data_IF_376131894739
#
_entry.id   IF_376131894739
#
_cell.length_a   1.000
_cell.length_b   1.000
_cell.length_c   1.000
_cell.angle_alpha   90.00
_cell.angle_beta   90.00
_cell.angle_gamma   90.00
#
_symmetry.space_group_name_H-M   'P 1'
#
loop_
_entity.id
_entity.type
_entity.pdbx_description
1 polymer ?
#
# COMPACT_ATOMS: atom_id res chain seq x y z
N UNK A 1 -10.38 5.40 -11.72
CA UNK A 1 -9.82 5.66 -10.68
C UNK A 1 -8.80 4.49 -11.17
N UNK A 2 -7.01 4.85 -11.41
CA UNK A 2 -6.24 4.11 -11.79
C UNK A 2 -5.33 3.95 -10.77
N UNK A 3 -4.74 2.66 -10.72
CA UNK A 3 -3.91 2.37 -9.29
C UNK A 3 -3.02 1.78 -9.46
N UNK A 4 -1.67 1.97 -9.03
CA UNK A 4 -0.31 1.48 -9.85
C UNK A 4 0.16 0.82 -8.59
N UNK A 5 0.14 -0.82 -8.76
CA UNK A 5 0.69 -1.64 -7.32
C UNK A 5 2.55 -2.06 -8.08
N UNK A 6 3.19 -0.90 -7.04
CA UNK A 6 4.59 -1.21 -6.78
C UNK A 6 5.03 -2.83 -6.89
N UNK A 7 5.72 -3.37 -7.60
CA UNK A 7 6.39 -4.50 -7.21
C UNK A 7 7.91 -4.45 -7.07
N UNK A 8 9.19 -5.46 -6.31
CA UNK A 8 10.66 -5.41 -6.77
C UNK A 8 10.35 -6.81 -6.25
N UNK A 9 12.10 -6.78 -6.30
CA UNK A 9 12.51 -7.81 -5.76
C UNK A 9 12.30 -7.92 -4.21
N UNK A 10 12.08 -9.61 -3.67
CA UNK A 10 12.53 -9.72 -2.05
C UNK A 10 11.26 -8.58 -1.63
N UNK A 11 9.90 -8.41 -2.43
CA UNK A 11 8.79 -8.04 -1.79
C UNK A 11 7.90 -9.16 -0.75
N UNK A 12 7.29 -9.00 0.11
CA UNK A 12 6.79 -9.97 0.50
C UNK A 12 5.22 -10.28 -0.13
N UNK A 13 4.86 -11.22 -0.91
CA UNK A 13 3.94 -11.31 -2.18
C UNK A 13 2.49 -10.97 -1.28
N UNK A 14 2.53 -11.47 0.24
CA UNK A 14 1.42 -11.49 1.15
C UNK A 14 0.61 -10.14 1.25
N UNK A 15 1.59 -8.95 1.51
CA UNK A 15 0.81 -7.83 1.26
C UNK A 15 0.40 -7.00 0.56
N UNK A 16 0.85 -7.15 -0.96
CA UNK A 16 0.44 -7.22 -2.13
C UNK A 16 -1.13 -8.14 -2.40
N UNK A 17 -1.04 -8.85 -2.44
CA UNK A 17 -2.40 -10.35 -2.47
C UNK A 17 -3.47 -9.58 -1.70
N UNK A 18 -3.26 -9.79 -0.16
CA UNK A 18 -4.49 -9.12 0.10
C UNK A 18 -4.94 -7.72 -0.02
N UNK A 19 -3.96 -6.73 -0.27
CA UNK A 19 -4.60 -5.56 -0.68
C UNK A 19 -5.03 -5.36 -1.62
N UNK A 20 -4.46 -5.99 -3.13
CA UNK A 20 -5.04 -6.39 -4.47
C UNK A 20 -6.26 -6.89 -4.41
N UNK A 21 -6.66 -8.21 -3.64
CA UNK A 21 -8.02 -8.95 -3.72
C UNK A 21 -9.13 -8.07 -3.04
N UNK A 22 -8.91 -7.35 -2.22
CA UNK A 22 -10.09 -6.58 -1.28
C UNK A 22 -10.09 -4.94 -2.42
N UNK A 23 -8.92 -4.38 -2.71
CA UNK A 23 -9.37 -2.77 -3.34
C UNK A 23 -9.80 -3.27 -4.92
N UNK A 24 -9.32 -4.27 -5.09
CA UNK A 24 -10.16 -4.68 -6.68
C UNK A 24 -11.95 -5.00 -6.76
N UNK A 25 -12.43 -5.33 -5.81
CA UNK A 25 -13.42 -5.87 -5.34
C UNK A 25 -14.72 -4.66 -5.92
N UNK A 26 -13.85 -2.94 -5.99
CA UNK A 26 -14.49 -1.77 -6.00
C UNK A 26 -14.67 -2.22 -7.94
N UNK A 27 -14.06 -2.60 -8.56
CA UNK A 27 -14.58 -2.69 -10.17
C UNK A 27 -15.27 -3.74 -10.39
N UNK A 28 -14.83 -5.12 -9.69
CA UNK A 28 -15.77 -6.45 -9.57
C UNK A 28 -17.91 -5.93 -9.25
N UNK A 29 -17.57 -5.23 -8.04
CA UNK A 29 -19.09 -4.56 -7.88
C UNK A 29 -19.62 -3.87 -8.34
N UNK A 30 -18.68 -2.87 -9.17
CA UNK A 30 -19.19 -1.54 -9.88
C UNK A 30 -19.14 -0.08 -9.23
N UNK A 31 -18.20 -0.75 -7.75
CA UNK A 31 -18.96 0.30 -6.81
C UNK A 31 -17.89 1.79 -6.93
N UNK A 32 -17.09 1.72 -8.15
CA UNK A 32 -16.61 2.96 -8.58
C UNK A 32 -16.08 2.77 -10.31
N UNK A 33 -16.50 3.63 -10.79
CA UNK A 33 -16.97 3.65 -11.97
C UNK A 33 -15.21 4.25 -12.58
N UNK A 34 -14.59 3.28 -13.82
CA UNK A 34 -13.50 2.92 -14.58
C UNK A 34 -12.90 2.89 -13.70
N UNK A 35 -12.35 1.79 -12.70
CA UNK A 35 -11.56 1.38 -11.45
C UNK A 35 -10.46 0.39 -12.74
N UNK A 36 -8.85 1.03 -12.79
CA UNK A 36 -8.17 0.08 -13.48
C UNK A 36 -6.63 0.21 -12.51
N UNK A 37 -6.19 -0.83 -12.87
CA UNK A 37 -4.77 -1.22 -12.00
C UNK A 37 -3.49 -1.44 -13.07
N UNK A 38 -2.37 -1.44 -12.70
CA UNK A 38 -1.40 -1.77 -13.44
C UNK A 38 -0.30 -2.53 -12.08
N UNK A 39 0.68 -3.59 -12.48
CA UNK A 39 1.34 -3.87 -12.11
C UNK A 39 2.91 -3.27 -12.39
N UNK A 40 3.34 -2.36 -11.58
CA UNK A 40 4.99 -1.29 -12.29
C UNK A 40 5.86 -1.92 -11.07
N UNK A 41 7.04 -2.29 -12.19
CA UNK A 41 8.45 -2.82 -11.56
C UNK A 41 9.34 -1.95 -12.09
N UNK A 42 10.57 -2.00 -11.55
CA UNK A 42 11.59 -1.87 -12.39
C UNK A 42 12.24 -2.34 -13.67
N UNK A 43 12.10 -3.84 -13.80
CA UNK A 43 12.04 -4.68 -14.34
C UNK A 43 10.66 -5.38 -15.10
N UNK A 44 10.93 -6.10 -15.73
CA UNK A 44 9.66 -7.07 -16.45
C UNK A 44 9.21 -8.38 -15.25
N UNK A 45 9.96 -8.96 -14.32
CA UNK A 45 9.89 -10.03 -14.24
C UNK A 45 10.56 -9.70 -12.72
N UNK A 46 9.75 -10.23 -11.72
CA UNK A 46 10.51 -9.56 -10.05
C UNK A 46 10.13 -11.18 -9.16
N UNK A 47 10.95 -11.46 -8.03
CA UNK A 47 10.90 -12.25 -7.17
C UNK A 47 10.65 -12.20 -5.89
N UNK A 48 9.95 -12.37 -4.98
CA UNK A 48 9.39 -11.72 -4.11
C UNK A 48 10.59 -12.96 -3.02
N UNK A 49 10.18 -12.41 -1.45
CA UNK A 49 11.31 -13.04 -0.62
C UNK A 49 11.03 -14.39 -0.40
N UNK A 50 10.38 -14.96 -0.66
CA UNK A 50 10.35 -16.90 -1.16
C UNK A 50 10.07 -17.67 -2.55
N UNK A 51 10.45 -16.50 -3.57
CA UNK A 51 11.14 -17.57 -4.97
C UNK A 51 9.64 -17.52 -5.75
N UNK A 52 8.56 -16.79 -5.54
CA UNK A 52 7.43 -16.55 -6.32
C UNK A 52 7.53 -15.62 -6.99
N UNK A 53 7.48 -15.55 -8.08
CA UNK A 53 7.79 -14.71 -9.86
C UNK A 53 6.30 -14.15 -10.18
N UNK A 54 6.45 -13.06 -10.19
CA UNK A 54 5.50 -11.96 -10.90
C UNK A 54 5.93 -11.33 -12.01
N UNK A 55 5.30 -11.03 -13.23
CA UNK A 55 5.61 -9.91 -14.14
C UNK A 55 4.84 -8.63 -13.82
N UNK A 56 5.17 -7.83 -14.01
CA UNK A 56 5.31 -7.02 -14.00
C UNK A 56 4.33 -6.39 -15.35
N UNK A 57 3.18 -5.12 -15.68
CA UNK A 57 3.04 -5.29 -17.23
C UNK A 57 3.44 -3.58 -17.30
N UNK A 58 4.02 -3.10 -16.60
CA UNK A 58 4.66 -1.96 -16.92
C UNK A 58 6.10 -1.50 -16.48
N UNK A 59 6.92 -1.03 -16.84
CA UNK A 59 8.61 -1.19 -16.36
C UNK A 59 8.57 0.43 -15.89
N UNK A 60 8.86 0.85 -14.91
CA UNK A 60 9.18 2.28 -14.66
C UNK A 60 8.18 3.22 -15.19
N UNK A 61 7.23 2.81 -15.19
CA UNK A 61 6.10 4.12 -15.44
C UNK A 61 6.20 5.42 -14.60
N UNK A 62 5.94 6.41 -15.33
CA UNK A 62 5.38 7.63 -14.24
C UNK A 62 4.75 7.06 -13.06
N UNK A 63 4.74 7.14 -12.08
CA UNK A 63 3.85 6.73 -11.08
C UNK A 63 2.95 7.73 -10.47
N UNK A 64 2.98 9.05 -10.77
CA UNK A 64 2.04 10.07 -10.80
C UNK A 64 0.99 10.27 -11.51
N UNK A 65 1.10 9.30 -12.85
CA UNK A 65 -0.23 8.91 -13.48
C UNK A 65 -1.06 8.37 -12.93
N UNK A 66 -1.20 8.09 -11.78
CA UNK A 66 -2.05 7.14 -11.28
C UNK A 66 -2.41 7.56 -10.10
N UNK A 67 -3.80 7.50 -9.44
CA UNK A 67 -4.98 8.09 -8.39
C UNK A 67 -4.55 7.65 -7.38
N UNK A 68 -3.63 6.53 -6.88
CA UNK A 68 -3.36 5.67 -5.97
C UNK A 68 -2.12 4.75 -6.43
N UNK A 69 -0.74 5.07 -5.33
CA UNK A 69 0.11 4.28 -5.60
C UNK A 69 0.38 3.33 -4.49
N UNK A 70 -0.07 1.82 -4.76
CA UNK A 70 0.50 0.77 -3.61
C UNK A 70 1.91 0.60 -3.42
N UNK A 71 2.43 0.40 -1.97
CA UNK A 71 3.88 0.18 -2.18
C UNK A 71 3.72 -1.41 -0.91
N UNK A 72 3.85 -2.25 -1.54
CA UNK A 72 4.24 -3.67 -0.35
C UNK A 72 5.51 -3.67 0.54
N UNK A 73 5.66 -4.57 1.76
CA UNK A 73 6.76 -4.36 2.34
C UNK A 73 7.57 -5.84 1.94
N UNK A 74 8.64 -5.95 2.39
CA UNK A 74 9.42 -7.10 2.42
C UNK A 74 11.05 -6.87 3.08
N UNK A 75 11.59 -7.78 3.43
CA UNK A 75 12.83 -7.67 3.55
C UNK A 75 14.30 -6.53 2.65
N UNK A 76 13.52 -6.38 1.65
CA UNK A 76 14.65 -6.03 0.31
C UNK A 76 14.02 -4.31 0.97
N UNK A 77 12.86 -3.86 1.72
CA UNK A 77 12.79 -2.09 1.65
C UNK A 77 13.72 -1.74 2.40
N UNK A 78 14.87 -2.41 3.65
CA UNK A 78 15.15 -1.87 4.33
C UNK A 78 17.31 -1.56 3.55
N UNK A 79 17.61 -1.81 2.18
CA UNK A 79 17.86 -1.75 1.50
C UNK A 79 17.91 -0.51 0.03
N UNK A 80 16.42 -1.23 -0.28
CA UNK A 80 15.85 -0.59 -1.88
C UNK A 80 16.45 0.64 -1.57
N UNK A 81 15.68 0.97 0.04
CA UNK A 81 15.50 2.73 0.50
C UNK A 81 16.97 3.60 -0.49
N UNK A 82 17.99 2.86 0.05
CA UNK A 82 19.33 3.57 -0.45
C UNK A 82 19.91 3.60 -1.84
N UNK A 83 18.67 2.61 -3.05
CA UNK A 83 18.88 2.79 -4.43
C UNK A 83 18.29 3.89 -4.82
N UNK A 84 19.19 4.79 -5.22
CA UNK A 84 19.00 6.24 -5.97
C UNK A 84 17.88 6.22 -7.01
N UNK A 85 18.20 4.95 -8.00
CA UNK A 85 17.38 5.15 -9.04
C UNK A 85 16.09 4.39 -9.11
N UNK A 86 15.93 3.69 -7.87
CA UNK A 86 14.79 2.79 -7.57
C UNK A 86 14.06 4.03 -6.70
N UNK A 87 14.51 4.96 -5.70
CA UNK A 87 14.05 5.92 -5.19
C UNK A 87 13.18 6.76 -5.95
N UNK A 88 14.13 7.49 -7.00
CA UNK A 88 14.10 8.33 -8.08
C UNK A 88 12.92 7.77 -9.14
N UNK A 89 12.52 6.60 -8.96
CA UNK A 89 11.43 5.99 -9.77
C UNK A 89 10.47 6.31 -8.76
N UNK A 90 10.40 5.69 -7.48
CA UNK A 90 9.04 5.76 -6.42
C UNK A 90 8.92 7.54 -6.13
N UNK A 91 9.69 8.14 -6.17
CA UNK A 91 9.03 9.83 -6.19
C UNK A 91 8.72 10.39 -7.17
N UNK A 92 8.76 9.91 -8.50
CA UNK A 92 7.36 9.78 -9.60
C UNK A 92 6.35 10.12 -8.70
N UNK A 93 5.83 8.92 -8.07
CA UNK A 93 4.61 9.06 -7.21
C UNK A 93 4.26 10.33 -6.40
N UNK A 94 4.86 11.63 -6.26
CA UNK A 94 4.88 12.88 -5.67
C UNK A 94 3.21 13.45 -6.48
N UNK A 95 3.02 13.50 -7.45
CA UNK A 95 1.66 13.40 -8.10
C UNK A 95 0.09 13.06 -8.27
N UNK A 96 0.42 11.47 -7.38
CA UNK A 96 -0.28 10.47 -7.08
C UNK A 96 -1.07 11.06 -6.19
N UNK A 97 -2.42 10.59 -6.07
CA UNK A 97 -3.72 11.25 -4.61
C UNK A 97 -3.42 10.83 -3.58
N UNK A 98 -3.38 9.31 -3.49
CA UNK A 98 -2.88 8.71 -2.65
C UNK A 98 -1.58 7.81 -2.32
N UNK A 99 -0.74 7.99 -1.85
CA UNK A 99 -0.04 7.02 -1.49
C UNK A 99 0.09 6.23 -0.38
N UNK A 100 -0.41 4.70 -0.36
CA UNK A 100 -0.40 4.05 0.11
C UNK A 100 0.74 2.73 0.19
N UNK A 101 0.82 2.10 1.25
CA UNK A 101 1.70 1.37 2.05
C UNK A 101 1.36 0.20 3.36
N UNK A 102 1.78 -0.88 3.19
CA UNK A 102 2.02 -2.19 4.47
C UNK A 102 3.01 -2.33 4.76
N UNK A 103 3.21 -2.91 5.71
CA UNK A 103 4.44 -3.35 6.35
C UNK A 103 5.80 -2.16 6.25
N UNK A 104 6.78 -2.97 5.92
CA UNK A 104 7.85 -2.23 5.59
C UNK A 104 7.92 -1.11 3.99
N UNK A 105 7.04 -1.20 3.46
CA UNK A 105 6.76 -0.46 2.13
C UNK A 105 6.22 1.47 2.82
N UNK A 106 6.20 1.72 4.37
CA UNK A 106 6.29 2.61 4.95
C UNK A 106 8.08 3.02 4.90
N UNK A 107 9.30 2.30 4.29
CA UNK A 107 10.45 2.70 4.45
C UNK A 107 10.66 3.86 3.42
N UNK A 108 9.86 3.11 2.14
CA UNK A 108 9.98 3.62 1.27
C UNK A 108 9.46 5.07 0.34
N UNK A 109 7.89 4.83 0.87
CA UNK A 109 7.18 6.12 1.40
C UNK A 109 8.36 7.36 2.19
N UNK A 110 9.24 6.92 3.02
CA UNK A 110 9.56 7.66 4.12
C UNK A 110 10.71 8.34 3.08
N UNK A 111 11.49 7.24 2.60
CA UNK A 111 13.13 7.79 2.32
C UNK A 111 12.33 8.63 0.32
N UNK A 112 11.65 8.51 -0.11
CA UNK A 112 10.73 9.28 -0.84
C UNK A 112 10.26 10.80 -0.88
N UNK A 113 10.45 11.05 0.99
CA UNK A 113 10.17 12.17 1.19
C UNK A 113 8.39 12.65 1.42
N UNK A 114 7.80 11.31 1.51
CA UNK A 114 6.46 11.69 1.49
C UNK A 114 5.14 11.25 2.71
N UNK A 115 6.11 11.16 4.04
CA UNK A 115 6.06 11.00 5.28
C UNK A 115 6.91 12.37 5.89
N UNK A 116 7.07 13.23 5.23
CA UNK A 116 7.16 14.64 6.45
C UNK A 116 6.73 14.77 6.93
N UNK A 117 6.40 15.40 8.42
CA UNK A 117 5.39 15.73 8.93
C UNK A 117 4.24 15.05 8.97
N UNK A 118 4.12 13.86 8.89
CA UNK A 118 2.97 13.27 9.03
C UNK A 118 3.14 12.45 10.03
N UNK A 119 1.90 11.65 10.48
CA UNK A 119 1.81 10.47 11.06
C UNK A 119 2.02 9.21 9.92
N UNK A 120 2.48 7.77 11.07
CA UNK A 120 2.61 7.00 10.24
C UNK A 120 2.80 5.28 10.91
N UNK A 121 2.75 4.40 10.24
CA UNK A 121 2.62 3.12 10.74
C UNK A 121 3.77 2.31 9.96
N UNK A 122 3.89 0.85 10.52
CA UNK A 122 4.62 0.14 9.87
C UNK A 122 4.73 -1.13 10.34
N UNK A 123 5.54 -2.45 9.96
CA UNK A 123 5.77 -3.46 10.94
C UNK A 123 6.30 -3.15 11.88
N UNK A 124 6.04 -3.69 12.68
CA UNK A 124 6.80 -3.62 14.62
C UNK A 124 8.11 -3.65 14.59
N UNK A 125 9.20 -4.23 13.43
CA UNK A 125 9.85 -4.85 13.67
C UNK A 125 11.02 -3.29 12.98
N UNK A 126 10.25 -2.72 12.30
CA UNK A 126 10.89 -1.48 11.70
C UNK A 126 10.43 -0.15 12.21
N UNK A 127 9.58 -0.67 13.22
CA UNK A 127 9.14 1.41 13.78
C UNK A 127 10.91 2.26 14.23
N UNK A 128 11.38 2.02 14.59
CA UNK A 128 13.06 2.85 15.05
C UNK A 128 13.21 2.86 13.40
N UNK A 129 13.09 2.42 12.04
CA UNK A 129 13.45 2.61 10.99
C UNK A 129 12.61 3.34 10.57
N UNK A 130 11.57 3.26 10.55
CA UNK A 130 10.36 4.67 10.14
C UNK A 130 10.69 5.83 11.18
N UNK A 131 10.96 6.20 12.44
CA UNK A 131 10.67 7.62 13.18
C UNK A 131 11.75 8.25 12.47
N UNK A 132 13.03 8.43 11.79
CA UNK A 132 13.77 9.19 11.25
C UNK A 132 12.88 10.06 9.94
N UNK A 133 11.92 9.55 9.46
CA UNK A 133 10.98 9.74 8.18
C UNK A 133 9.94 10.35 8.13
N UNK A 134 9.10 10.25 9.54
CA UNK A 134 7.99 10.69 9.60
C UNK A 134 7.74 11.46 11.48
N UNK A 135 6.36 12.15 11.35
CA UNK A 135 6.52 13.16 12.55
C UNK A 135 6.05 12.06 14.10
N UNK A 136 5.37 11.41 13.80
CA UNK A 136 5.27 10.31 14.41
C UNK A 136 4.96 8.65 14.07
N UNK A 137 5.31 7.93 14.56
CA UNK A 137 5.01 6.26 14.32
C UNK A 137 4.02 6.12 15.44
N UNK A 138 2.87 5.91 14.78
CA UNK A 138 1.54 5.00 15.81
C UNK A 138 1.37 3.87 15.26
N UNK A 139 1.29 2.80 16.93
CA UNK A 139 1.16 1.58 16.75
C UNK A 139 0.30 0.97 16.57
N UNK A 140 -0.53 0.84 14.90
CA UNK A 140 -1.94 0.84 15.03
C UNK A 140 -1.73 -0.02 13.61
N UNK A 141 -2.78 -0.64 12.99
CA UNK A 141 -3.55 -1.86 12.03
C UNK A 141 -2.68 -0.38 10.75
N UNK A 142 -3.69 0.50 10.57
CA UNK A 142 -3.87 1.28 9.72
C UNK A 142 -3.90 3.25 10.67
N UNK A 143 -3.03 3.80 9.48
CA UNK A 143 -2.68 5.05 10.12
C UNK A 143 -2.77 5.91 8.89
N UNK A 144 -4.31 6.94 8.87
CA UNK A 144 -4.45 7.48 7.67
C UNK A 144 -3.32 8.92 8.09
N UNK A 145 -3.28 9.86 7.56
CA UNK A 145 -2.71 11.55 7.96
C UNK A 145 -3.25 12.30 6.34
N UNK A 146 -4.00 12.45 6.08
CA UNK A 146 -4.39 12.79 4.90
C UNK A 146 -4.85 12.20 3.76
N UNK A 147 -3.87 11.83 2.69
CA UNK A 147 -3.71 10.73 1.35
C UNK A 147 -2.81 9.96 1.35
N UNK A 148 -1.84 10.18 2.59
CA UNK A 148 -0.98 8.79 3.26
C UNK A 148 -2.03 8.33 4.25
N UNK A 149 -1.71 6.35 3.54
CA UNK A 149 -2.33 5.61 4.61
C UNK A 149 -1.38 4.83 4.32
N UNK A 150 -0.68 4.57 5.61
CA UNK A 150 0.18 3.18 6.02
C UNK A 150 -0.09 2.27 6.94
N UNK A 151 -0.06 1.11 6.68
CA UNK A 151 -0.33 -0.22 7.66
C UNK A 151 0.97 -1.21 7.77
N UNK A 152 0.43 -1.70 9.18
CA UNK A 152 1.32 -2.61 10.11
C UNK A 152 1.63 -3.65 9.30
N UNK A 153 1.72 -4.47 10.34
CA UNK A 153 2.48 -6.46 9.61
C UNK A 153 1.75 -6.87 8.46
N UNK A 154 1.81 -7.57 8.10
CA UNK A 154 1.56 -8.73 6.98
C UNK A 154 -0.42 -8.81 6.37
N UNK A 155 -1.13 -8.74 7.97
CA UNK A 155 -2.10 -9.42 8.15
C UNK A 155 -3.02 -8.31 7.76
N UNK A 156 -2.20 -7.04 8.23
CA UNK A 156 -3.09 -5.68 8.29
C UNK A 156 -2.97 -5.30 6.68
N UNK A 157 -2.73 -5.98 6.02
CA UNK A 157 -3.31 -5.70 4.29
C UNK A 157 -4.70 -5.70 3.70
N UNK A 158 -5.01 -6.94 4.99
CA UNK A 158 -6.51 -6.75 4.46
C UNK A 158 -7.96 -5.76 5.03
N UNK A 159 -6.96 -5.11 6.43
CA UNK A 159 -7.89 -4.14 7.03
C UNK A 159 -7.51 -2.91 6.15
N UNK A 160 -6.46 -2.60 5.72
CA UNK A 160 -6.24 -1.61 4.93
C UNK A 160 -6.59 -1.38 3.88
N UNK A 161 -7.26 -2.60 2.37
CA UNK A 161 -7.84 -3.11 1.91
C UNK A 161 -9.37 -2.47 1.63
N UNK A 162 -9.95 -3.14 3.06
CA UNK A 162 -11.54 -3.34 3.20
C UNK A 162 -11.32 -0.98 3.85
N UNK A 163 -10.13 -0.90 4.68
CA UNK A 163 -10.14 0.44 5.35
C UNK A 163 -10.65 1.14 3.50
N UNK A 164 -9.83 0.91 2.96
CA UNK A 164 -9.67 1.54 1.59
C UNK A 164 -10.98 1.74 0.83
N UNK A 165 -11.35 0.38 0.54
CA UNK A 165 -12.91 0.25 0.09
C UNK A 165 -13.77 1.26 0.67
N UNK A 166 -14.10 1.43 2.09
CA UNK A 166 -14.75 2.16 2.45
C UNK A 166 -14.59 3.83 2.56
N UNK A 167 -13.45 3.71 2.90
CA UNK A 167 -13.11 5.55 2.23
C UNK A 167 -13.53 5.91 0.76
N UNK A 168 -13.66 4.74 0.15
CA UNK A 168 -13.61 5.52 -1.55
C UNK A 168 -15.25 5.31 -1.93
N UNK A 169 -15.74 4.58 -0.79
CA UNK A 169 -17.03 4.30 -1.11
C UNK A 169 -18.16 4.38 0.00
N UNK A 170 -18.65 3.68 0.99
CA UNK A 170 -19.12 3.57 1.98
C UNK A 170 -18.91 2.24 2.88
N UNK A 171 -19.85 2.50 4.22
CA UNK A 171 -20.14 1.10 4.45
C UNK A 171 -20.57 -0.21 4.19
N UNK A 172 -21.70 0.01 3.54
CA UNK A 172 -22.46 -0.51 3.01
C UNK A 172 -21.54 -1.33 1.98
N UNK A 173 -20.74 -0.83 1.00
CA UNK A 173 -19.89 -1.72 0.49
C UNK A 173 -18.51 -2.53 0.38
N UNK A 174 -17.91 -1.84 1.53
CA UNK A 174 -17.09 -2.35 2.39
C UNK A 174 -17.38 -3.89 3.32
N UNK A 175 -18.53 -3.90 3.79
CA UNK A 175 -19.70 -4.70 4.23
C UNK A 175 -19.78 -6.05 3.31
N UNK A 176 -20.04 -6.08 2.12
CA UNK A 176 -20.07 -6.53 0.90
C UNK A 176 -18.57 -7.12 0.74
N UNK A 177 -17.78 -6.79 0.62
CA UNK A 177 -16.65 -7.05 0.15
C UNK A 177 -16.06 -7.87 1.53
N UNK A 178 -15.90 -7.32 2.71
CA UNK A 178 -15.54 -8.34 3.87
C UNK A 178 -16.59 -9.52 3.75
N UNK A 179 -17.99 -9.78 3.16
CA UNK A 179 -18.24 -11.21 3.24
C UNK A 179 -17.94 -11.97 2.15
N UNK A 180 -17.43 -11.32 1.29
CA UNK A 180 -16.88 -11.56 -0.21
C UNK A 180 -15.86 -12.85 0.38
N UNK A 181 -14.84 -11.72 1.07
CA UNK A 181 -13.80 -12.25 1.73
C UNK A 181 -13.46 -13.13 2.78
N UNK A 182 -14.87 -13.29 3.47
CA UNK A 182 -14.89 -14.17 4.64
C UNK A 182 -13.95 -13.75 5.87
N UNK A 183 -13.96 -12.14 5.40
CA UNK A 183 -12.71 -11.80 6.74
C UNK A 183 -13.62 -10.80 7.77
N UNK A 184 -13.99 -11.49 9.15
CA UNK A 184 -14.94 -10.69 10.11
C UNK A 184 -14.30 -9.81 11.05
N UNK A 185 -13.12 -9.66 10.67
CA UNK A 185 -12.39 -9.07 11.51
C UNK A 185 -12.09 -7.30 12.02
N UNK A 186 -12.30 -7.36 10.29
CA UNK A 186 -12.41 -5.30 10.21
C UNK A 186 -13.49 -4.76 10.52
N UNK A 187 -13.59 -3.49 11.42
CA UNK A 187 -14.71 -3.58 11.75
C UNK A 187 -15.22 -2.32 10.84
N UNK A 188 -16.12 -2.68 10.43
CA UNK A 188 -16.82 -1.40 9.40
C UNK A 188 -17.49 -0.36 10.27
N UNK A 189 -17.59 0.75 9.48
CA UNK A 189 -18.33 1.83 10.09
C UNK A 189 -17.18 2.90 11.05
N UNK A 190 -15.41 2.35 11.13
CA UNK A 190 -15.16 2.67 12.20
C UNK A 190 -13.69 3.32 11.14
N UNK A 191 -13.66 3.85 10.41
CA UNK A 191 -13.20 5.16 9.81
C UNK A 191 -12.25 5.64 10.31
N UNK A 192 -11.76 5.55 11.10
CA UNK A 192 -11.07 6.49 12.39
C UNK A 192 -9.78 6.65 11.55
N UNK A 193 -8.88 8.13 11.48
CA UNK A 193 -7.31 7.58 10.78
C UNK A 193 -6.28 7.52 11.75
N UNK A 194 -6.71 6.61 12.56
CA UNK A 194 -5.68 5.33 13.26
C UNK A 194 -7.18 3.95 13.70
N UNK A 195 -6.76 3.48 13.12
CA UNK A 195 -7.73 2.04 12.89
C UNK A 195 -6.56 1.28 13.45
N UNK A 196 -7.34 0.39 15.20
CA UNK A 196 -6.60 -0.47 15.94
C UNK A 196 -6.31 -1.92 15.75
#
# INVERSE_FOLDING_TARGET
>A
MKIGFVLFDGMTSMDFARFYEAITWLAILKAKENVTWAFCADKLEVTDDRGLKMKANEVLPDLGRFDLVFLPGGISTRKLRYDENFMGWIQTADTAFYKVSVCTGALLLGEAGFLNGKKATTNSSAYELLTPYCAEVIKARVVRDGNIITAGGVTSSIDLGLYMVEMLTNSEIALQVQRKMEYPYYQVGNLSDTYM
#
